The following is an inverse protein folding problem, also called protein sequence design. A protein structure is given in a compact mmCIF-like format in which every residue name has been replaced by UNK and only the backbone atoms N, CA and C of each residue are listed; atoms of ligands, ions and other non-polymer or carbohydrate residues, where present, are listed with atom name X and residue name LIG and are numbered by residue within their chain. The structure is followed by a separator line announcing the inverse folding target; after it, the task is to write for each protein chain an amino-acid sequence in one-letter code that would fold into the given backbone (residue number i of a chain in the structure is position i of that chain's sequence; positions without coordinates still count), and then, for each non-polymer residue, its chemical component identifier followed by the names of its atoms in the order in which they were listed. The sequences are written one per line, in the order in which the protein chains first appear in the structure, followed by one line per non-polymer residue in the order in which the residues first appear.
data_IF_450160311711
#
_entry.id   IF_450160311711
#
_cell.length_a   1.000
_cell.length_b   1.000
_cell.length_c   1.000
_cell.angle_alpha   90.00
_cell.angle_beta   90.00
_cell.angle_gamma   90.00
#
_symmetry.space_group_name_H-M   'P 1'
#
loop_
_entity.id
_entity.type
_entity.pdbx_description
1 polymer ?
#
# COMPACT_ATOMS: atom_id res chain seq x y z
N UNK A 1 12.13 -8.26 -16.23
CA UNK A 1 13.01 -7.96 -15.32
C UNK A 1 14.42 -7.97 -15.13
N UNK A 2 14.98 -7.51 -15.61
CA UNK A 2 16.92 -8.12 -15.89
C UNK A 2 17.56 -7.11 -14.15
N UNK A 3 18.57 -8.50 -13.57
CA UNK A 3 18.89 -8.70 -12.36
C UNK A 3 19.55 -7.33 -12.26
N UNK A 4 19.01 -6.59 -10.55
CA UNK A 4 20.29 -5.68 -10.01
C UNK A 4 21.20 -6.94 -9.31
N UNK A 5 22.53 -6.58 -9.46
CA UNK A 5 23.46 -6.97 -8.45
C UNK A 5 24.27 -6.11 -7.57
N UNK A 6 23.36 -6.04 -6.70
CA UNK A 6 23.45 -5.38 -5.54
C UNK A 6 23.89 -6.58 -4.57
N UNK A 7 25.30 -6.34 -3.93
CA UNK A 7 25.78 -7.19 -2.87
C UNK A 7 25.19 -7.26 -1.71
N UNK A 8 24.40 -6.16 -1.60
CA UNK A 8 23.31 -6.60 0.20
C UNK A 8 22.30 -6.91 -0.44
N UNK A 9 21.68 -7.25 -1.48
CA UNK A 9 21.08 -8.63 -1.65
C UNK A 9 20.68 -10.22 -1.42
N UNK A 10 22.06 -10.61 -1.59
CA UNK A 10 22.25 -11.84 -1.28
C UNK A 10 22.32 -12.57 0.48
N UNK A 11 22.68 -11.08 1.27
CA UNK A 11 22.18 -11.51 2.66
C UNK A 11 21.00 -10.93 3.41
N UNK A 12 20.09 -10.03 2.62
CA UNK A 12 18.86 -10.28 2.62
C UNK A 12 18.13 -12.16 2.33
N UNK A 13 18.48 -12.22 1.72
CA UNK A 13 17.52 -13.35 1.30
C UNK A 13 18.35 -14.82 2.20
N UNK A 14 19.17 -14.73 3.22
CA UNK A 14 19.99 -15.87 4.14
C UNK A 14 19.24 -15.51 5.57
N UNK A 15 18.37 -14.55 5.76
CA UNK A 15 17.46 -13.60 6.80
C UNK A 15 16.28 -14.62 7.35
N UNK A 16 15.75 -15.22 8.35
CA UNK A 16 14.14 -15.47 8.10
C UNK A 16 13.90 -14.84 7.20
N UNK A 17 12.61 -15.60 7.07
CA UNK A 17 11.57 -14.77 5.93
C UNK A 17 10.75 -13.88 6.11
N UNK A 18 10.60 -14.13 7.17
CA UNK A 18 9.72 -12.37 7.40
C UNK A 18 10.60 -11.39 7.28
N UNK A 19 11.76 -11.40 8.15
CA UNK A 19 12.69 -10.35 7.75
C UNK A 19 13.34 -9.91 6.94
N UNK A 20 13.49 -10.90 5.59
CA UNK A 20 13.46 -11.08 4.59
C UNK A 20 12.64 -10.12 3.51
N UNK A 21 11.56 -10.47 3.95
CA UNK A 21 10.44 -10.12 3.21
C UNK A 21 10.27 -8.73 3.44
N UNK A 22 10.25 -7.86 4.58
CA UNK A 22 10.23 -6.77 5.45
C UNK A 22 11.22 -5.85 4.63
N UNK A 23 12.42 -6.32 4.87
CA UNK A 23 13.63 -5.26 4.16
C UNK A 23 13.23 -5.54 2.29
N UNK A 24 13.21 -6.58 1.83
CA UNK A 24 13.06 -6.34 0.06
C UNK A 24 11.63 -5.39 0.05
N UNK A 25 10.72 -5.27 1.10
CA UNK A 25 9.69 -4.56 0.72
C UNK A 25 9.79 -3.11 0.91
N UNK A 26 10.83 -2.78 2.39
CA UNK A 26 11.28 -1.68 2.86
C UNK A 26 12.06 -0.93 1.31
N UNK A 27 12.99 -1.59 1.15
CA UNK A 27 13.98 -1.35 -0.03
C UNK A 27 13.56 -0.87 -1.43
N UNK A 28 12.42 -1.56 -1.77
CA UNK A 28 11.58 -1.18 -3.07
C UNK A 28 10.51 -0.36 -2.70
N UNK A 29 10.20 -0.02 -1.58
CA UNK A 29 9.45 1.41 -1.52
C UNK A 29 10.24 2.44 -1.06
N UNK A 30 11.19 2.07 -0.58
CA UNK A 30 12.44 3.86 -0.93
C UNK A 30 12.64 4.00 -2.73
N UNK A 31 12.77 2.25 -3.41
CA UNK A 31 13.19 3.03 -4.32
C UNK A 31 11.98 3.30 -5.50
N UNK A 32 11.14 2.84 -4.92
CA UNK A 32 10.11 3.54 -6.02
C UNK A 32 9.54 5.05 -5.23
N UNK A 33 9.67 5.62 -3.99
CA UNK A 33 9.69 6.46 -3.82
C UNK A 33 10.77 7.70 -5.08
N UNK A 34 11.84 7.32 -4.89
CA UNK A 34 12.78 8.13 -5.79
C UNK A 34 12.47 7.75 -7.52
N UNK A 35 11.32 7.30 -7.70
CA UNK A 35 11.03 7.08 -9.56
C UNK A 35 11.51 6.06 -9.87
N UNK A 36 12.06 4.95 -9.15
CA UNK A 36 13.14 3.78 -10.12
C UNK A 36 11.96 2.56 -9.66
N UNK A 37 10.95 3.03 -10.20
CA UNK A 37 9.88 1.55 -10.28
C UNK A 37 10.31 0.40 -11.13
N UNK A 38 10.99 0.40 -11.63
CA UNK A 38 12.22 -1.02 -12.12
C UNK A 38 13.01 -1.96 -11.19
N UNK A 39 13.52 -1.25 -10.61
CA UNK A 39 14.39 -2.05 -9.45
C UNK A 39 13.71 -2.18 -7.94
N UNK A 40 12.47 -1.24 -7.73
CA UNK A 40 11.20 -1.71 -6.55
C UNK A 40 10.75 -2.82 -7.17
N UNK A 41 10.31 -3.15 -8.23
CA UNK A 41 9.67 -4.14 -8.85
C UNK A 41 10.83 -5.39 -9.01
N UNK A 42 11.89 -5.41 -9.26
CA UNK A 42 12.97 -6.68 -9.04
C UNK A 42 13.14 -6.92 -7.30
N UNK A 43 13.37 -6.07 -7.07
CA UNK A 43 13.30 -6.07 -5.37
C UNK A 43 12.24 -6.74 -4.89
N UNK A 44 10.63 -6.98 -5.06
CA UNK A 44 9.55 -7.45 -4.44
C UNK A 44 9.43 -8.85 -5.34
N UNK A 45 9.92 -8.50 -6.47
CA UNK A 45 10.05 -9.81 -7.14
C UNK A 45 11.00 -10.93 -6.70
N UNK A 46 11.84 -10.40 -5.97
CA UNK A 46 12.72 -11.29 -5.33
C UNK A 46 12.17 -12.05 -3.35
N UNK A 47 11.45 -10.91 -3.34
CA UNK A 47 11.14 -11.34 -2.15
C UNK A 47 9.86 -12.26 -2.24
N UNK A 48 9.20 -12.84 -3.32
CA UNK A 48 8.47 -13.81 -3.10
C UNK A 48 9.33 -15.22 -3.01
N UNK A 49 10.33 -15.08 -3.02
CA UNK A 49 10.99 -16.71 -2.55
C UNK A 49 11.10 -16.57 -0.96
N UNK A 50 11.70 -15.78 -0.27
CA UNK A 50 11.31 -15.91 0.83
C UNK A 50 9.61 -16.27 1.36
N UNK A 51 8.93 -16.11 0.24
CA UNK A 51 7.21 -16.15 0.93
C UNK A 51 6.86 -17.81 0.55
N UNK A 52 7.73 -18.34 0.09
CA UNK A 52 7.75 -20.08 -0.15
C UNK A 52 8.28 -20.47 1.00
N UNK A 53 8.86 -19.63 1.86
CA UNK A 53 9.38 -20.47 2.91
C UNK A 53 8.03 -20.46 4.34
N UNK A 54 7.32 -19.92 3.91
CA UNK A 54 6.27 -19.37 5.10
C UNK A 54 4.81 -20.05 4.83
N UNK A 55 4.10 -20.63 5.77
CA UNK A 55 2.76 -21.30 5.64
C UNK A 55 1.57 -20.65 4.65
N UNK A 56 1.00 -21.69 4.32
CA UNK A 56 0.62 -20.71 3.33
C UNK A 56 -0.79 -19.90 3.73
N UNK A 57 -0.92 -19.90 5.50
CA UNK A 57 -1.98 -19.20 6.07
C UNK A 57 -0.81 -17.73 6.17
N UNK A 58 -0.36 -17.53 6.04
CA UNK A 58 1.03 -16.40 6.53
C UNK A 58 0.38 -15.09 5.74
N UNK A 59 0.09 -14.20 6.46
CA UNK A 59 -0.35 -12.72 5.68
C UNK A 59 0.88 -12.05 4.75
N UNK A 60 2.04 -12.20 5.37
CA UNK A 60 3.58 -11.62 4.54
C UNK A 60 3.22 -12.10 2.92
N UNK A 61 2.81 -13.08 2.47
CA UNK A 61 2.52 -13.75 1.37
C UNK A 61 1.82 -12.82 0.42
N UNK A 62 0.56 -11.63 0.92
CA UNK A 62 0.04 -10.70 0.19
C UNK A 62 0.52 -9.02 0.38
N UNK A 63 1.86 -8.89 1.37
CA UNK A 63 2.62 -7.68 1.23
C UNK A 63 3.31 -7.56 0.00
N UNK A 64 3.90 -8.36 -0.38
CA UNK A 64 5.20 -8.75 -1.87
C UNK A 64 3.75 -8.63 -2.92
N UNK A 65 2.87 -9.19 -2.95
CA UNK A 65 1.87 -8.77 -3.80
C UNK A 65 1.16 -7.44 -4.20
N UNK A 66 1.37 -7.02 -3.16
CA UNK A 66 0.53 -5.47 -2.84
C UNK A 66 1.13 -4.28 -3.15
N UNK A 67 2.78 -4.85 -2.74
CA UNK A 67 3.48 -3.90 -3.77
C UNK A 67 3.83 -4.03 -4.42
N UNK A 68 4.14 -5.18 -5.35
CA UNK A 68 4.44 -5.40 -6.57
C UNK A 68 3.00 -4.47 -7.49
N UNK A 69 1.73 -4.80 -7.07
CA UNK A 69 0.43 -4.12 -7.59
C UNK A 69 0.95 -2.49 -7.36
N UNK A 70 1.45 -1.99 -6.39
CA UNK A 70 1.56 -0.57 -6.21
C UNK A 70 2.29 0.21 -6.96
N UNK A 71 3.74 -0.20 -7.26
CA UNK A 71 4.91 -0.12 -8.13
C UNK A 71 4.22 -0.26 -9.47
N UNK A 72 3.47 -1.33 -9.75
CA UNK A 72 3.35 -1.54 -11.67
C UNK A 72 2.53 -0.20 -11.73
N UNK A 73 1.44 0.10 -10.63
CA UNK A 73 0.79 1.04 -10.89
C UNK A 73 1.27 2.26 -11.17
N UNK A 74 2.18 2.90 -10.61
CA UNK A 74 3.30 3.94 -10.05
C UNK A 74 4.37 3.96 -12.39
N UNK A 75 4.28 2.42 -12.42
CA UNK A 75 5.35 2.41 -13.58
C UNK A 75 4.00 2.65 -14.67
N UNK A 76 2.71 2.66 -14.56
CA UNK A 76 1.46 2.76 -15.83
C UNK A 76 1.22 1.42 -16.23
N UNK A 77 1.92 0.20 -15.48
CA UNK A 77 1.48 -1.12 -15.95
C UNK A 77 -0.36 -1.39 -15.55
N UNK A 78 -1.10 -0.91 -15.80
CA UNK A 78 -2.49 -1.28 -15.21
C UNK A 78 -2.61 -2.52 -15.26
N UNK A 79 -2.47 -3.04 -15.88
CA UNK A 79 -2.63 -4.54 -16.21
C UNK A 79 -2.21 -5.73 -15.35
N UNK A 80 -0.98 -5.56 -15.08
CA UNK A 80 0.07 -6.22 -13.97
C UNK A 80 -0.20 -5.69 -12.64
N UNK A 81 -0.40 -4.54 -12.38
CA UNK A 81 -1.26 -3.88 -10.93
C UNK A 81 -2.08 -4.72 -10.36
N UNK A 82 -3.41 -4.41 -11.99
CA UNK A 82 -4.13 -5.32 -11.16
C UNK A 82 -4.48 -6.75 -11.04
N UNK A 83 -3.54 -7.44 -11.63
CA UNK A 83 -3.03 -8.90 -11.30
C UNK A 83 -2.67 -9.18 -10.14
N UNK A 84 -1.77 -8.69 -9.90
CA UNK A 84 -0.64 -7.98 -8.74
C UNK A 84 -1.39 -7.97 -7.33
N UNK A 85 -2.42 -6.93 -7.21
CA UNK A 85 -3.58 -6.51 -6.45
C UNK A 85 -4.65 -7.31 -5.97
N UNK A 86 -4.97 -8.10 -7.50
CA UNK A 86 -6.36 -9.10 -7.23
C UNK A 86 -5.82 -10.28 -6.51
N UNK A 87 -4.20 -10.73 -6.45
CA UNK A 87 -3.54 -11.69 -6.30
C UNK A 87 -3.17 -11.58 -4.84
N UNK A 88 -3.02 -10.42 -4.46
CA UNK A 88 -3.11 -9.83 -2.89
C UNK A 88 -4.00 -10.06 -1.99
N UNK A 89 -5.34 -9.68 -2.45
CA UNK A 89 -6.38 -9.76 -2.32
C UNK A 89 -7.42 -11.10 -1.86
N UNK A 90 -6.99 -12.10 -2.51
CA UNK A 90 -7.09 -13.48 -2.59
C UNK A 90 -6.51 -14.42 -1.42
N UNK A 91 -5.09 -13.69 -0.96
CA UNK A 91 -4.62 -14.31 -0.12
C UNK A 91 -4.99 -13.63 1.07
N UNK A 92 -4.78 -12.15 1.29
CA UNK A 92 -5.80 -11.91 2.74
C UNK A 92 -7.49 -12.29 2.86
N UNK A 93 -8.08 -12.22 2.31
CA UNK A 93 -9.73 -12.90 2.25
C UNK A 93 -9.27 -14.40 2.85
N UNK A 94 -8.04 -15.37 2.79
CA UNK A 94 -8.28 -16.50 3.12
C UNK A 94 -7.60 -16.36 4.39
N UNK A 95 -6.32 -15.64 4.66
CA UNK A 95 -5.66 -15.57 5.66
C UNK A 95 -6.12 -14.58 6.65
N UNK A 96 -6.42 -13.52 6.70
CA UNK A 96 -6.79 -12.77 7.08
C UNK A 96 -8.87 -12.35 7.84
N UNK A 97 -9.26 -13.11 6.77
CA UNK A 97 -10.54 -12.54 6.10
C UNK A 97 -11.07 -11.57 5.89
N UNK A 98 -12.39 -11.15 5.31
CA UNK A 98 -13.07 -10.22 4.28
C UNK A 98 -12.92 -9.28 5.07
N UNK A 99 -13.25 -9.04 6.60
CA UNK A 99 -13.16 -8.22 7.20
C UNK A 99 -12.03 -7.50 7.69
N UNK A 100 -10.99 -7.15 7.54
CA UNK A 100 -9.94 -6.46 7.92
C UNK A 100 -9.49 -5.19 7.05
N UNK A 101 -8.88 -4.31 7.91
CA UNK A 101 -8.14 -2.88 7.01
C UNK A 101 -7.05 -3.38 5.96
N UNK A 102 -6.63 -4.44 5.78
CA UNK A 102 -5.93 -4.98 5.32
C UNK A 102 -6.28 -5.78 3.46
N UNK A 103 -7.17 -6.58 3.89
CA UNK A 103 -8.34 -6.53 2.85
C UNK A 103 -9.30 -5.62 2.00
N UNK A 104 -9.94 -4.87 2.92
CA UNK A 104 -10.05 -3.27 2.81
C UNK A 104 -9.46 -2.61 1.82
N UNK A 105 -8.14 -2.61 2.11
CA UNK A 105 -7.28 -1.16 1.33
C UNK A 105 -6.92 -2.32 0.03
N UNK A 106 -7.29 -3.80 -0.34
CA UNK A 106 -6.84 -3.92 -1.64
C UNK A 106 -7.87 -3.93 -2.43
N UNK A 107 -9.32 -3.99 -1.68
CA UNK A 107 -10.49 -3.37 -2.56
C UNK A 107 -10.01 -1.92 -3.08
N UNK A 108 -9.52 -1.14 -2.38
CA UNK A 108 -9.24 0.41 -2.84
C UNK A 108 -8.40 0.46 -3.98
N UNK A 109 -7.15 -0.48 -3.96
CA UNK A 109 -6.35 -0.41 -4.84
C UNK A 109 -6.53 -1.51 -6.24
N UNK A 110 -6.95 -1.95 -6.03
CA UNK A 110 -7.76 -3.05 -7.42
C UNK A 110 -8.42 -1.71 -7.84
N UNK A 111 -9.49 -1.44 -7.32
CA UNK A 111 -10.19 0.09 -8.18
C UNK A 111 -10.01 1.08 -8.80
N UNK A 112 -8.75 1.29 -8.16
CA UNK A 112 -7.76 2.10 -8.68
C UNK A 112 -7.39 1.79 -9.99
N UNK A 113 -7.14 0.35 -9.66
CA UNK A 113 -6.54 -0.19 -11.01
C UNK A 113 -7.89 -0.33 -11.91
N UNK A 114 -8.50 -0.57 -11.61
CA UNK A 114 -9.47 -0.65 -12.72
C UNK A 114 -9.77 0.44 -13.74
N UNK A 115 -10.06 1.79 -12.52
CA UNK A 115 -10.14 2.76 -13.62
C UNK A 115 -9.04 3.70 -14.29
N UNK A 116 -8.15 3.25 -13.91
CA UNK A 116 -6.96 3.19 -14.95
C UNK A 116 -7.27 2.26 -15.91
N UNK A 117 -7.54 1.49 -15.74
CA UNK A 117 -7.68 0.34 -17.24
C UNK A 117 -9.32 0.81 -18.06
N UNK A 118 -9.72 1.89 -17.62
CA UNK A 118 -10.84 2.09 -18.46
C UNK A 118 -12.47 2.05 -17.94
N UNK A 119 -12.59 1.19 -16.66
CA UNK A 119 -13.66 0.20 -15.84
C UNK A 119 -14.23 0.68 -14.60
N UNK A 120 -14.73 2.18 -15.32
CA UNK A 120 -15.39 2.97 -14.06
C UNK A 120 -16.59 2.45 -13.22
N UNK A 121 -17.19 1.79 -13.78
CA UNK A 121 -18.68 0.95 -12.91
C UNK A 121 -17.75 -0.17 -12.20
N UNK A 122 -17.02 -0.72 -12.45
CA UNK A 122 -16.36 -1.79 -11.51
C UNK A 122 -15.28 -0.95 -10.24
N UNK A 123 -14.70 -0.37 -11.12
CA UNK A 123 -13.97 1.00 -9.96
C UNK A 123 -14.78 1.37 -8.80
N UNK A 124 -16.02 2.22 -9.40
CA UNK A 124 -16.82 2.85 -7.94
C UNK A 124 -17.61 1.83 -7.30
N UNK A 125 -17.97 0.17 -7.55
CA UNK A 125 -18.26 -0.85 -6.83
C UNK A 125 -17.20 -1.11 -5.99
N UNK A 126 -16.25 -1.25 -6.02
CA UNK A 126 -14.98 -1.52 -4.99
C UNK A 126 -14.83 -0.67 -4.57
N UNK A 127 -14.62 0.64 -4.94
CA UNK A 127 -14.26 1.99 -4.13
C UNK A 127 -15.73 2.01 -2.85
N UNK A 128 -16.80 1.78 -2.68
CA UNK A 128 -17.88 2.12 -2.56
C UNK A 128 -17.63 1.08 -1.36
N UNK A 129 -17.25 -0.28 -1.61
CA UNK A 129 -16.91 -1.82 -0.32
C UNK A 129 -16.01 -0.64 0.49
N UNK A 130 -14.60 -0.07 -0.32
CA UNK A 130 -13.76 -0.27 0.26
C UNK A 130 -13.43 1.12 1.22
N UNK A 131 -14.24 1.94 0.60
CA UNK A 131 -14.83 2.93 1.74
C UNK A 131 -15.70 2.80 3.30
N UNK A 132 -16.54 1.68 3.09
CA UNK A 132 -17.33 1.09 4.03
C UNK A 132 -16.69 0.82 4.82
N UNK A 133 -15.91 -0.28 4.41
CA UNK A 133 -15.27 -1.24 4.97
C UNK A 133 -14.04 -0.10 6.12
N UNK A 134 -13.19 -0.05 5.03
CA UNK A 134 -12.47 1.34 5.75
C UNK A 134 -12.86 2.31 6.90
N UNK A 135 -13.81 2.21 6.98
CA UNK A 135 -14.71 3.52 7.38
C UNK A 135 -15.03 3.11 9.46
N UNK A 136 -15.97 1.72 8.96
CA UNK A 136 -16.54 0.88 9.94
C UNK A 136 -15.31 0.19 10.40
N UNK A 137 -14.40 -0.42 10.00
CA UNK A 137 -13.11 -1.06 10.18
C UNK A 137 -12.13 -0.37 11.57
N UNK A 138 -11.83 1.06 10.52
CA UNK A 138 -10.71 2.00 11.23
C UNK A 138 -10.83 3.27 11.76
N UNK A 139 -12.23 3.53 11.36
CA UNK A 139 -12.70 5.08 11.89
C UNK A 139 -12.45 5.89 10.77
N UNK A 140 -12.93 6.60 10.64
CA UNK A 140 -13.34 8.44 9.51
C UNK A 140 -11.99 8.77 9.35
N UNK A 141 -11.28 9.03 10.74
CA UNK A 141 -9.90 9.79 10.53
C UNK A 141 -8.92 9.01 10.61
N UNK A 142 -8.55 7.83 10.03
CA UNK A 142 -7.83 6.77 9.59
C UNK A 142 -7.60 7.00 8.50
N UNK A 143 -5.98 7.02 8.23
CA UNK A 143 -5.59 7.46 6.80
C UNK A 143 -5.80 7.21 5.26
N UNK A 144 -5.88 5.20 5.61
CA UNK A 144 -6.59 4.53 4.81
C UNK A 144 -8.20 5.10 4.61
N UNK A 145 -9.35 5.06 5.42
CA UNK A 145 -10.29 5.70 5.58
C UNK A 145 -10.59 7.17 4.62
N UNK A 146 -9.97 8.06 4.65
CA UNK A 146 -9.68 9.13 4.04
C UNK A 146 -9.00 8.79 2.61
N UNK A 147 -8.45 8.11 2.22
CA UNK A 147 -8.04 7.73 1.23
C UNK A 147 -9.03 7.19 0.13
N UNK A 148 -9.31 6.27 0.67
CA UNK A 148 -11.17 5.26 0.27
C UNK A 148 -11.83 6.53 0.15
N UNK A 149 -12.11 7.41 0.65
CA UNK A 149 -13.41 8.23 0.73
C UNK A 149 -12.93 9.35 -0.53
N UNK A 150 -11.90 9.92 -0.43
CA UNK A 150 -11.20 10.53 -1.66
C UNK A 150 -10.89 9.97 -2.76
N UNK A 151 -10.55 8.90 -3.02
CA UNK A 151 -10.52 8.12 -4.29
C UNK A 151 -11.98 7.92 -4.93
N UNK A 152 -13.17 7.68 -3.73
CA UNK A 152 -14.23 7.40 -3.99
C UNK A 152 -15.23 8.91 -4.88
N UNK A 153 -15.02 9.84 -4.22
CA UNK A 153 -15.47 11.23 -4.68
C UNK A 153 -14.57 11.28 -5.69
N UNK A 154 -13.38 11.40 -6.06
CA UNK A 154 -13.04 12.35 -7.18
C UNK A 154 -13.48 11.08 -8.32
N UNK A 155 -13.74 9.39 -8.14
CA UNK A 155 -13.96 8.50 -8.79
C UNK A 155 -15.80 8.84 -9.43
N UNK A 156 -16.79 9.21 -8.14
CA UNK A 156 -18.08 9.73 -8.84
C UNK A 156 -18.08 11.50 -9.34
N UNK A 157 -16.79 11.94 -9.02
CA UNK A 157 -16.33 13.32 -10.34
C UNK A 157 -15.98 12.77 -11.50
N UNK A 158 -14.96 12.28 -11.62
CA UNK A 158 -14.35 12.04 -12.68
C UNK A 158 -15.22 10.99 -13.50
N UNK A 159 -15.60 11.53 -14.52
CA UNK A 159 -16.32 10.31 -15.51
C UNK A 159 -15.54 9.83 -16.06
N UNK A 160 -13.60 10.15 -16.09
CA UNK A 160 -13.06 9.52 -17.48
C UNK A 160 -11.76 9.31 -17.06
N UNK A 161 -10.92 10.29 -16.34
CA UNK A 161 -9.54 10.40 -15.79
C UNK A 161 -9.47 10.52 -14.05
N UNK A 162 -8.82 9.72 -13.14
CA UNK A 162 -8.08 9.91 -12.30
C UNK A 162 -7.14 9.66 -11.69
N UNK A 163 -6.45 9.60 -11.18
CA UNK A 163 -5.08 9.53 -10.64
C UNK A 163 -5.54 9.21 -9.24
N UNK A 164 -5.81 7.91 -8.88
CA UNK A 164 -6.29 7.37 -8.11
C UNK A 164 -5.21 7.01 -7.05
N UNK A 165 -4.90 7.17 -5.61
CA UNK A 165 -4.26 7.06 -4.54
C UNK A 165 -4.35 5.81 -4.49
N UNK A 166 -2.71 4.95 -4.39
CA UNK A 166 -2.48 3.59 -4.14
C UNK A 166 -1.90 3.87 -2.68
N UNK A 167 -2.24 3.44 -1.07
CA UNK A 167 -1.22 3.51 -0.25
C UNK A 167 0.00 2.70 -0.02
N UNK A 168 0.91 3.32 0.75
CA UNK A 168 2.07 2.54 1.11
C UNK A 168 1.55 1.11 2.26
N UNK A 169 2.13 0.10 2.24
CA UNK A 169 1.87 -1.14 2.82
C UNK A 169 1.88 -0.58 4.16
N UNK A 170 2.87 -0.08 4.81
CA UNK A 170 3.02 0.42 6.29
C UNK A 170 2.93 2.09 6.63
N UNK A 171 1.91 2.55 5.97
CA UNK A 171 1.87 3.96 6.20
C UNK A 171 1.41 3.89 7.37
N UNK A 172 2.38 4.32 8.60
CA UNK A 172 1.84 5.28 9.92
C UNK A 172 1.48 6.23 10.12
N UNK A 173 0.09 6.23 10.89
CA UNK A 173 -0.43 7.37 10.98
C UNK A 173 1.12 8.69 11.96
N UNK A 174 1.16 9.78 11.88
CA UNK A 174 1.58 10.24 12.76
C UNK A 174 0.24 10.92 12.47
N UNK A 175 -0.06 11.42 14.04
CA UNK A 175 -0.58 12.53 14.53
C UNK A 175 0.45 13.70 14.51
N UNK A 176 -0.28 14.39 13.60
CA UNK A 176 0.13 15.74 14.02
C UNK A 176 -0.18 16.10 15.71
N UNK A 177 0.76 15.87 16.55
CA UNK A 177 0.84 16.52 17.53
C UNK A 177 1.31 18.26 17.07
N UNK A 178 0.60 18.79 17.20
CA UNK A 178 0.38 20.44 17.14
C UNK A 178 1.20 20.69 18.15
N UNK A 179 2.54 20.76 18.20
CA UNK A 179 3.40 21.35 19.75
C UNK A 179 3.54 22.72 19.85
N UNK A 180 1.80 21.94 21.03
CA UNK A 180 1.57 23.40 22.09
C UNK A 180 2.69 24.37 22.46
N UNK A 181 2.95 25.57 21.23
CA UNK A 181 3.91 26.34 22.01
C UNK A 181 4.11 26.82 22.94
N UNK A 182 5.38 26.42 23.70
CA UNK A 182 4.75 27.02 25.02
C UNK A 182 4.89 28.11 25.11
N UNK A 183 4.35 29.01 25.74
CA UNK A 183 4.28 30.33 25.83
C UNK A 183 5.38 31.19 26.35
N UNK A 184 6.62 31.93 26.23
CA UNK A 184 7.12 32.48 26.77
C UNK A 184 6.23 33.38 27.97
N UNK A 185 6.92 32.89 28.62
CA UNK A 185 6.56 33.53 30.03
C UNK A 185 7.31 34.49 30.64
N UNK A 186 6.64 35.47 30.17
CA UNK A 186 7.19 37.03 30.57
C UNK A 186 7.55 37.24 31.60
N UNK A 187 8.89 36.85 32.11
CA UNK A 187 9.75 37.61 33.52
C UNK A 187 8.96 39.31 33.77
N UNK A 188 8.35 39.27 35.00
CA UNK A 188 8.25 40.52 35.38
C UNK A 188 9.09 40.82 35.90
N UNK A 189 10.19 41.70 35.28
CA UNK A 189 11.12 42.56 36.37
C UNK A 189 9.91 43.42 37.98
N UNK A 190 10.20 42.68 38.45
CA UNK A 190 9.92 43.46 39.87
C UNK A 190 10.70 44.40 40.60
N UNK A 191 10.91 45.34 40.79
CA UNK A 191 11.77 46.52 41.55
C UNK A 191 13.02 46.81 40.82
#
# INVERSE_FOLDING_TARGET
FPLATGAGEADLAKLPPEASIFFFCELASLHAAIREENLAAQLLWRARTPTERLPASHPDGAAVWCGLGRVAYLGGAFDVAARATARARRIRERTLGGDTVETATSYNNLACCYFALDRPAEALAFLELAEELLRVLAGEDHPRSQTALRNLEKARAAQKHLHCEVPFLYSYYVREHKLKGRGRRKKKKKG
#
